data_IF_368357703775
#
_entry.id   IF_368357703775
#
_cell.length_a   1.000
_cell.length_b   1.000
_cell.length_c   1.000
_cell.angle_alpha   90.00
_cell.angle_beta   90.00
_cell.angle_gamma   90.00
#
_symmetry.space_group_name_H-M   'P 1'
#
loop_
_entity.id
_entity.type
_entity.pdbx_description
1 polymer ?
#
# COMPACT_ATOMS: atom_id res chain seq x y z
N UNK A 1 -2.78 -1.86 -9.05
CA UNK A 1 -3.72 -1.22 -8.84
C UNK A 1 -4.14 -0.26 -7.20
N UNK A 2 -4.85 0.68 -7.06
CA UNK A 2 -5.14 1.04 -5.83
C UNK A 2 -6.69 1.52 -6.43
N UNK A 3 -7.66 0.84 -5.78
CA UNK A 3 -8.58 0.97 -5.75
C UNK A 3 -9.35 2.35 -5.53
N UNK A 4 -10.20 2.80 -6.08
CA UNK A 4 -10.97 4.09 -5.75
C UNK A 4 -12.11 3.96 -4.30
N UNK A 5 -11.82 5.04 -3.51
CA UNK A 5 -12.20 4.99 -2.03
C UNK A 5 -11.81 3.25 -0.90
N UNK A 6 -10.74 2.80 -1.63
CA UNK A 6 -10.52 2.18 -0.62
C UNK A 6 -9.90 2.61 0.52
N UNK A 7 -9.37 1.87 1.34
CA UNK A 7 -8.26 2.36 2.87
C UNK A 7 -6.84 2.84 2.22
N UNK A 8 -6.68 2.10 1.25
CA UNK A 8 -5.48 2.62 0.44
C UNK A 8 -5.36 3.78 -0.43
N UNK A 9 -6.21 4.22 -0.88
CA UNK A 9 -6.66 5.38 -1.50
C UNK A 9 -6.81 6.58 -0.88
N UNK A 10 -7.52 6.61 0.29
CA UNK A 10 -8.20 7.91 1.28
C UNK A 10 -6.88 7.85 2.06
N UNK A 11 -6.00 6.51 2.31
CA UNK A 11 -4.22 7.20 3.02
C UNK A 11 -3.35 7.60 1.87
N UNK A 12 -4.14 7.96 0.68
CA UNK A 12 -2.89 8.73 -0.14
C UNK A 12 -1.86 7.62 -1.11
N UNK A 13 -1.76 6.28 -0.55
CA UNK A 13 -1.39 5.69 -1.44
C UNK A 13 -1.47 5.41 -2.84
N UNK A 14 -0.84 4.89 -3.82
CA UNK A 14 -0.51 5.36 -4.95
C UNK A 14 -0.47 4.26 -5.70
N UNK A 15 -1.00 3.54 -6.93
CA UNK A 15 -0.91 2.32 -7.49
C UNK A 15 0.15 2.76 -8.86
N UNK A 16 0.89 1.74 -9.34
CA UNK A 16 1.37 2.03 -11.12
C UNK A 16 0.56 2.32 -11.82
N UNK A 17 0.54 2.99 -12.30
CA UNK A 17 -0.55 3.55 -14.01
C UNK A 17 0.29 4.29 -15.22
N UNK A 18 0.07 4.65 -15.66
CA UNK A 18 0.45 5.55 -17.07
C UNK A 18 -0.35 6.88 -17.53
N UNK A 19 0.70 7.41 -17.21
CA UNK A 19 -0.18 9.41 -17.66
C UNK A 19 -0.69 8.96 -19.11
N UNK A 20 -1.24 10.38 -19.19
CA UNK A 20 -1.72 11.01 -21.16
C UNK A 20 -0.58 10.71 -21.49
N UNK A 21 0.55 10.51 -21.91
CA UNK A 21 1.42 10.48 -22.88
C UNK A 21 1.84 9.17 -23.55
N UNK A 22 1.44 8.05 -21.96
CA UNK A 22 1.59 6.27 -22.50
C UNK A 22 2.66 5.96 -21.57
N UNK A 23 3.40 6.86 -20.79
CA UNK A 23 4.41 7.09 -19.87
C UNK A 23 4.53 5.94 -18.79
N UNK A 24 4.87 4.74 -17.94
CA UNK A 24 5.35 4.65 -17.20
C UNK A 24 5.67 4.94 -15.73
N UNK A 25 4.03 5.64 -14.81
CA UNK A 25 4.53 5.86 -13.35
C UNK A 25 4.16 4.93 -12.47
N UNK A 26 5.40 5.20 -11.59
CA UNK A 26 5.72 3.97 -10.52
C UNK A 26 4.85 4.21 -9.31
N UNK A 27 3.60 3.89 -8.81
CA UNK A 27 3.67 3.80 -7.99
C UNK A 27 4.27 3.37 -6.54
N UNK A 28 3.78 2.98 -5.38
CA UNK A 28 4.33 2.88 -4.00
C UNK A 28 4.97 1.84 -3.74
N UNK A 29 6.17 1.45 -3.69
CA UNK A 29 6.53 0.12 -3.41
C UNK A 29 6.83 -0.23 -1.67
N UNK A 30 5.97 -0.94 -1.40
CA UNK A 30 5.50 -1.67 -0.17
C UNK A 30 7.06 -1.81 0.38
N UNK A 31 7.31 -1.78 1.60
CA UNK A 31 8.52 -2.81 2.10
C UNK A 31 8.21 -3.21 3.48
N UNK A 32 7.57 -2.68 4.55
CA UNK A 32 7.26 -3.35 5.84
C UNK A 32 5.57 -3.03 6.04
N UNK A 33 4.96 -3.84 6.90
CA UNK A 33 3.77 -3.49 7.28
C UNK A 33 4.27 -3.33 8.87
N UNK A 34 3.76 -2.19 9.27
CA UNK A 34 4.25 -2.30 11.24
C UNK A 34 5.49 -2.72 10.91
N UNK A 35 6.21 -3.12 11.88
CA UNK A 35 7.71 -3.82 12.24
C UNK A 35 7.83 -5.43 11.26
N UNK A 36 7.33 -5.67 10.26
CA UNK A 36 6.96 -6.87 9.22
C UNK A 36 7.84 -6.20 7.91
N UNK A 37 9.43 -6.69 7.51
CA UNK A 37 9.32 -6.88 6.46
C UNK A 37 9.01 -6.84 5.26
N UNK A 38 8.39 -6.74 4.35
CA UNK A 38 7.86 -7.21 3.63
C UNK A 38 9.06 -7.18 2.16
N UNK A 39 9.24 -8.29 1.48
CA UNK A 39 10.03 -8.51 0.57
C UNK A 39 9.33 -9.53 -0.58
N UNK A 40 8.34 -9.75 -0.46
CA UNK A 40 7.53 -10.25 -1.97
C UNK A 40 5.53 -10.14 -1.59
N UNK A 41 4.89 -9.97 -2.52
CA UNK A 41 3.92 -10.42 -2.78
C UNK A 41 3.11 -11.30 -1.83
N UNK A 42 3.59 -12.28 -1.44
CA UNK A 42 3.57 -13.64 -0.46
C UNK A 42 3.41 -12.94 0.69
N UNK A 43 4.49 -12.50 0.71
CA UNK A 43 4.77 -11.81 2.63
C UNK A 43 3.62 -11.10 3.14
N UNK A 44 3.53 -10.23 2.09
CA UNK A 44 2.50 -8.84 2.62
C UNK A 44 0.89 -9.74 2.81
N UNK A 45 0.37 -10.58 1.80
CA UNK A 45 -0.61 -11.03 2.34
C UNK A 45 -0.66 -12.06 3.16
N UNK A 46 0.27 -12.36 4.04
CA UNK A 46 0.70 -13.51 5.07
C UNK A 46 1.22 -12.25 6.15
N UNK A 47 0.94 -11.04 6.18
CA UNK A 47 0.94 -10.15 7.31
C UNK A 47 -0.67 -9.76 7.02
N UNK A 48 -1.26 -9.38 5.89
CA UNK A 48 -2.30 -8.71 6.04
C UNK A 48 -3.71 -10.02 6.87
N UNK A 49 -3.49 -11.60 6.32
CA UNK A 49 -4.05 -12.55 6.87
C UNK A 49 -4.41 -13.01 8.10
N UNK A 50 -3.02 -11.92 9.03
CA UNK A 50 -2.98 -11.97 10.42
C UNK A 50 -3.96 -10.98 11.03
N UNK A 51 -4.30 -9.76 10.18
CA UNK A 51 -5.21 -8.63 10.63
C UNK A 51 -6.19 -9.29 10.61
N UNK A 52 -7.29 -8.11 11.26
CA UNK A 52 -8.82 -8.15 11.32
C UNK A 52 -9.08 -6.49 10.37
N UNK A 53 -10.55 -6.77 9.83
CA UNK A 53 -11.19 -5.56 9.79
C UNK A 53 -11.50 -4.42 10.69
N UNK A 54 -11.06 -3.29 10.65
CA UNK A 54 -10.93 -2.17 11.59
C UNK A 54 -9.47 -2.42 12.42
N UNK A 55 -8.57 -3.28 12.20
CA UNK A 55 -6.93 -2.76 12.67
C UNK A 55 -6.64 -1.66 11.98
N UNK A 56 -5.74 -1.09 12.41
CA UNK A 56 -4.65 0.04 11.71
C UNK A 56 -3.81 -0.64 11.94
N UNK A 57 -2.99 -0.28 10.70
CA UNK A 57 -1.57 -1.08 10.62
C UNK A 57 -0.67 0.57 9.57
N UNK A 58 0.63 0.69 10.37
CA UNK A 58 1.24 1.02 9.55
C UNK A 58 1.98 0.92 8.35
N UNK A 59 1.78 1.31 7.10
CA UNK A 59 2.72 0.96 5.78
C UNK A 59 3.37 1.91 5.90
N UNK A 60 5.22 0.71 5.74
CA UNK A 60 6.55 1.82 5.00
C UNK A 60 6.27 1.33 4.00
N UNK A 61 6.74 2.39 3.14
CA UNK A 61 6.73 2.25 1.41
C UNK A 61 7.78 3.06 0.91
N UNK A 62 8.04 3.22 0.08
CA UNK A 62 9.16 4.16 -1.12
C UNK A 62 8.35 4.38 -2.16
N UNK A 63 8.87 6.00 -2.78
CA UNK A 63 8.49 6.39 -3.45
C UNK A 63 9.52 8.00 -3.99
N UNK A 64 9.34 8.10 -4.95
CA UNK A 64 10.49 8.63 -5.53
C UNK A 64 11.76 9.00 -5.00
N UNK A 65 11.93 7.15 -4.69
CA UNK A 65 13.75 7.18 -3.58
C UNK A 65 13.38 7.44 -2.54
N UNK A 66 12.55 7.81 -1.57
CA UNK A 66 12.21 8.49 -0.60
C UNK A 66 11.45 7.78 0.33
N UNK A 67 11.30 7.52 1.58
CA UNK A 67 10.81 6.43 2.43
C UNK A 67 10.18 7.23 3.01
N UNK A 68 8.55 6.68 3.24
CA UNK A 68 7.37 7.34 4.14
C UNK A 68 6.88 6.20 4.43
N UNK A 69 5.81 6.84 5.48
CA UNK A 69 5.26 5.76 6.35
C UNK A 69 3.28 6.30 6.09
N UNK A 70 2.27 5.45 6.27
CA UNK A 70 0.75 5.87 6.62
C UNK A 70 0.32 4.78 7.47
N UNK A 71 -0.85 5.47 7.94
CA UNK A 71 -1.28 4.48 9.04
C UNK A 71 -2.71 4.53 8.43
N UNK A 72 -3.28 2.84 8.57
CA UNK A 72 -4.15 2.69 7.52
C UNK A 72 -5.09 1.77 8.20
N UNK A 73 -6.71 2.16 8.51
CA UNK A 73 -7.52 1.65 9.27
C UNK A 73 -7.61 0.41 7.88
N UNK A 74 -7.77 -0.79 8.46
CA UNK A 74 -8.08 -1.82 7.48
C UNK A 74 -9.67 -2.38 7.14
N UNK A 75 -9.74 -2.21 5.96
CA UNK A 75 -11.52 -2.09 5.90
C UNK A 75 -12.15 -3.30 4.53
N UNK A 76 -12.60 -3.31 4.50
CA UNK A 76 -13.28 -4.55 3.28
C UNK A 76 -13.61 -3.37 1.80
N UNK A 77 -12.89 -3.96 0.78
CA UNK A 77 -13.44 -3.32 -0.48
C UNK A 77 -14.86 -3.67 -0.85
N UNK A 78 -15.48 -2.66 -1.00
CA UNK A 78 -16.86 -3.61 -1.72
C UNK A 78 -17.11 -3.37 -3.09
#
# INVERSE_FOLDING_TARGET
DVAPNSAASEAGLRGTNYDEEGELVLGDLIVAVDDTPIKSQADLFAVLDKKEVGDTVTIHFIRDEEEMQKTIELRLIE
#
